data_IF_560931872194
#
_entry.id   IF_560931872194
#
_cell.length_a   1.000
_cell.length_b   1.000
_cell.length_c   1.000
_cell.angle_alpha   90.00
_cell.angle_beta   90.00
_cell.angle_gamma   90.00
#
_symmetry.space_group_name_H-M   'P 1'
#
loop_
_entity.id
_entity.type
_entity.pdbx_description
1 polymer ?
#
# COMPACT_ATOMS: atom_id res chain seq x y z
N UNK A 1 16.63 4.68 -39.93
CA UNK A 1 16.53 6.59 -39.39
C UNK A 1 15.72 6.09 -38.04
N UNK A 2 16.08 5.98 -37.12
CA UNK A 2 15.27 6.16 -35.84
C UNK A 2 15.09 7.82 -34.99
N UNK A 3 13.99 8.08 -35.04
CA UNK A 3 13.54 9.45 -34.56
C UNK A 3 13.72 9.41 -33.31
N UNK A 4 13.43 8.38 -32.26
CA UNK A 4 13.20 7.98 -31.12
C UNK A 4 14.52 7.76 -30.26
N UNK A 5 15.72 7.61 -30.66
CA UNK A 5 16.59 6.04 -30.11
C UNK A 5 17.36 6.99 -28.86
N UNK A 6 17.67 8.38 -29.42
CA UNK A 6 18.12 9.34 -28.39
C UNK A 6 17.43 10.69 -28.73
N UNK A 7 18.20 11.51 -27.47
CA UNK A 7 17.47 13.27 -27.56
C UNK A 7 18.21 13.87 -28.68
N UNK A 8 17.84 14.60 -29.10
CA UNK A 8 18.19 15.45 -30.03
C UNK A 8 17.78 16.46 -30.80
N UNK A 9 17.97 17.06 -31.73
CA UNK A 9 17.07 18.71 -32.24
C UNK A 9 17.15 18.49 -34.09
N UNK A 10 16.17 18.12 -34.90
CA UNK A 10 16.35 18.23 -36.03
C UNK A 10 15.82 19.59 -36.85
N UNK A 11 16.33 20.10 -37.42
CA UNK A 11 16.53 21.62 -38.04
C UNK A 11 16.00 21.46 -39.17
N UNK A 12 14.59 22.55 -39.51
CA UNK A 12 14.00 22.13 -40.64
C UNK A 12 14.16 23.58 -41.45
N UNK A 13 14.82 24.12 -42.15
CA UNK A 13 14.48 25.37 -43.23
C UNK A 13 13.65 25.34 -43.87
N UNK A 14 12.55 26.06 -43.52
CA UNK A 14 11.00 26.28 -43.70
C UNK A 14 11.06 27.30 -45.09
N UNK A 15 11.76 28.55 -44.76
CA UNK A 15 11.86 29.59 -45.79
C UNK A 15 13.24 29.87 -46.83
N UNK A 16 13.18 30.40 -47.47
CA UNK A 16 13.72 30.64 -49.00
C UNK A 16 15.01 31.32 -48.51
N UNK A 17 15.23 32.07 -47.24
CA UNK A 17 16.67 32.74 -46.64
C UNK A 17 16.90 31.86 -45.74
N UNK A 18 18.31 31.64 -45.76
CA UNK A 18 18.78 30.94 -44.31
C UNK A 18 18.88 31.34 -43.21
N UNK A 19 18.64 30.72 -42.09
CA UNK A 19 18.18 31.08 -40.66
C UNK A 19 16.69 30.16 -40.55
N UNK A 20 15.76 30.84 -41.70
CA UNK A 20 14.15 30.60 -41.51
C UNK A 20 13.79 28.76 -41.19
N UNK A 21 14.51 28.78 -39.59
CA UNK A 21 13.96 27.20 -39.28
C UNK A 21 13.37 26.69 -38.65
N UNK A 22 12.84 25.58 -38.41
CA UNK A 22 11.78 24.92 -37.47
C UNK A 22 12.79 23.98 -37.01
N UNK A 23 13.21 23.73 -35.31
CA UNK A 23 13.88 23.02 -34.68
C UNK A 23 12.29 22.04 -33.92
N UNK A 24 12.45 20.65 -34.55
CA UNK A 24 11.86 19.62 -33.80
C UNK A 24 13.15 19.45 -32.64
N UNK A 25 12.54 19.22 -31.67
CA UNK A 25 13.37 18.60 -30.35
C UNK A 25 12.53 17.21 -30.36
N UNK A 26 13.70 16.20 -30.19
CA UNK A 26 13.55 14.58 -30.64
C UNK A 26 13.77 14.46 -28.50
N UNK A 27 12.80 13.61 -28.33
CA UNK A 27 13.40 12.88 -26.97
C UNK A 27 13.28 11.01 -27.06
N UNK A 28 14.27 10.73 -26.41
CA UNK A 28 14.38 9.22 -26.71
C UNK A 28 13.28 8.61 -25.48
N UNK A 29 12.51 8.28 -26.52
CA UNK A 29 11.43 7.02 -25.95
C UNK A 29 11.53 5.74 -26.13
N UNK A 30 11.62 5.29 -25.09
CA UNK A 30 11.62 3.55 -24.90
C UNK A 30 11.31 3.41 -23.51
N UNK A 31 10.93 2.07 -23.32
CA UNK A 31 10.17 1.12 -22.40
C UNK A 31 11.19 1.93 -20.77
N UNK A 32 12.38 1.92 -21.25
CA UNK A 32 13.40 2.64 -20.04
C UNK A 32 13.19 3.94 -19.79
N UNK A 33 12.86 4.74 -20.34
CA UNK A 33 12.75 6.18 -20.76
C UNK A 33 11.01 6.34 -20.21
N UNK A 34 10.23 5.60 -20.58
CA UNK A 34 8.86 5.34 -19.95
C UNK A 34 8.95 4.84 -18.46
N UNK A 35 9.76 4.10 -17.97
CA UNK A 35 10.02 3.72 -16.76
C UNK A 35 9.16 2.05 -16.36
N UNK A 36 8.81 1.61 -18.12
CA UNK A 36 7.77 0.36 -18.22
C UNK A 36 8.85 -0.99 -17.62
N UNK A 37 9.95 -1.26 -17.41
CA UNK A 37 10.74 -2.43 -18.02
C UNK A 37 9.99 -3.42 -16.94
N UNK A 38 9.86 -3.19 -15.77
CA UNK A 38 8.68 -3.38 -15.00
C UNK A 38 7.37 -3.94 -14.95
N UNK A 39 6.84 -3.37 -16.24
CA UNK A 39 5.17 -3.33 -15.84
C UNK A 39 4.78 -4.50 -16.86
N UNK A 40 3.91 -5.29 -15.70
CA UNK A 40 3.32 -6.68 -16.13
C UNK A 40 2.28 -6.88 -15.51
N UNK A 41 1.10 -7.72 -15.97
CA UNK A 41 -0.37 -7.81 -16.02
C UNK A 41 -0.54 -9.30 -15.61
N UNK A 42 0.42 -10.13 -15.74
CA UNK A 42 -0.25 -11.65 -15.38
C UNK A 42 0.44 -12.03 -14.06
N UNK A 43 1.57 -11.45 -13.35
CA UNK A 43 2.06 -11.29 -12.19
C UNK A 43 3.80 -12.45 -12.34
N UNK A 44 3.47 -12.95 -13.53
CA UNK A 44 5.01 -13.92 -14.05
C UNK A 44 6.08 -13.23 -14.63
N UNK A 45 6.28 -12.08 -15.05
CA UNK A 45 7.06 -11.36 -15.52
C UNK A 45 8.63 -11.61 -15.25
N UNK A 46 9.41 -11.22 -16.17
CA UNK A 46 11.12 -11.90 -16.01
C UNK A 46 11.77 -10.95 -14.53
N UNK A 47 10.63 -9.40 -14.50
CA UNK A 47 10.86 -8.45 -13.09
C UNK A 47 9.33 -8.24 -12.32
N UNK A 48 9.26 -8.52 -11.33
CA UNK A 48 8.36 -8.94 -10.09
C UNK A 48 7.72 -7.47 -10.23
N UNK A 49 6.60 -7.17 -10.49
CA UNK A 49 5.85 -5.94 -9.84
C UNK A 49 6.64 -5.54 -8.51
N UNK A 50 6.80 -4.08 -8.69
CA UNK A 50 6.82 -3.58 -7.11
C UNK A 50 5.62 -3.84 -6.30
N UNK A 51 5.98 -4.82 -5.46
CA UNK A 51 5.01 -4.80 -3.83
C UNK A 51 4.48 -3.62 -4.23
N UNK A 52 3.14 -3.08 -3.70
CA UNK A 52 2.29 -2.59 -2.90
C UNK A 52 2.61 -2.27 -1.65
N UNK A 53 3.18 -1.41 -0.55
CA UNK A 53 3.61 -1.46 0.50
C UNK A 53 2.29 -1.16 1.32
N UNK A 54 2.10 -1.37 2.66
CA UNK A 54 0.85 -0.82 3.94
C UNK A 54 0.66 0.58 3.76
N UNK A 55 1.47 1.41 3.25
CA UNK A 55 1.53 3.04 3.28
C UNK A 55 0.56 3.23 1.90
N UNK A 56 1.16 2.39 0.63
CA UNK A 56 0.25 2.89 -0.79
C UNK A 56 -1.34 1.89 -0.46
N UNK A 57 -1.41 1.38 0.05
CA UNK A 57 -2.57 0.66 0.14
C UNK A 57 -3.73 1.75 1.36
N UNK A 58 -3.09 2.17 2.20
CA UNK A 58 -4.07 2.82 3.23
C UNK A 58 -4.51 4.59 2.21
N UNK A 59 -2.88 5.04 1.27
CA UNK A 59 -3.03 6.18 0.32
C UNK A 59 -3.85 5.86 -0.91
N UNK A 60 -4.58 5.02 -1.42
CA UNK A 60 -5.42 4.63 -2.25
C UNK A 60 -6.34 4.41 -2.02
N UNK A 61 -6.93 4.38 -0.34
CA UNK A 61 -8.24 4.29 0.20
C UNK A 61 -8.79 2.85 -0.54
N UNK A 62 -7.74 1.71 -0.44
CA UNK A 62 -8.59 0.59 -0.73
C UNK A 62 -9.36 0.19 -0.10
N UNK A 63 -10.67 0.10 0.04
CA UNK A 63 -11.88 -0.68 0.74
C UNK A 63 -11.43 -1.86 0.86
N UNK A 64 -11.89 -2.84 1.45
CA UNK A 64 -11.66 -4.22 1.57
C UNK A 64 -12.61 -5.12 0.37
N UNK A 65 -12.02 -5.91 -0.47
CA UNK A 65 -12.42 -6.23 -1.55
C UNK A 65 -13.17 -7.95 -1.23
N UNK A 66 -13.97 -7.95 -0.90
CA UNK A 66 -14.77 -8.84 -0.29
C UNK A 66 -14.23 -10.26 -0.98
N UNK A 67 -13.07 -11.19 -0.19
CA UNK A 67 -12.77 -12.43 -1.06
C UNK A 67 -11.34 -12.36 -1.20
N UNK A 68 -10.54 -11.13 -0.77
CA UNK A 68 -9.24 -10.28 -0.89
C UNK A 68 -8.64 -9.66 0.15
N UNK A 69 -8.84 -10.00 1.44
CA UNK A 69 -8.91 -8.72 2.56
C UNK A 69 -7.75 -8.68 2.91
N UNK A 70 -7.25 -7.35 2.72
CA UNK A 70 -6.33 -6.93 2.97
C UNK A 70 -6.66 -6.54 4.20
N UNK A 71 -6.44 -7.40 5.20
CA UNK A 71 -6.85 -6.94 6.80
C UNK A 71 -5.41 -5.63 7.24
N UNK A 72 -5.68 -4.48 7.50
CA UNK A 72 -4.65 -3.66 8.47
C UNK A 72 -5.30 -4.79 9.84
N UNK A 73 -4.97 -5.62 10.12
CA UNK A 73 -5.07 -5.99 11.46
C UNK A 73 -4.11 -5.47 12.47
N UNK A 74 -4.33 -4.59 13.42
CA UNK A 74 -3.23 -3.72 14.26
C UNK A 74 -2.97 -5.15 15.16
N UNK A 75 -2.78 -6.80 14.82
CA UNK A 75 -2.54 -7.48 16.03
C UNK A 75 -3.67 -7.64 16.81
N UNK A 76 -4.70 -7.18 16.83
CA UNK A 76 -5.48 -7.23 18.17
C UNK A 76 -6.68 -8.45 17.86
N UNK A 77 -7.07 -9.29 17.11
CA UNK A 77 -7.68 -10.57 16.82
C UNK A 77 -6.94 -11.68 17.44
N UNK A 78 -5.28 -11.83 17.17
CA UNK A 78 -4.53 -12.36 17.44
C UNK A 78 -4.15 -12.51 18.93
N UNK A 79 -4.75 -11.30 19.81
CA UNK A 79 -4.33 -11.28 21.04
C UNK A 79 -5.47 -12.53 21.88
N UNK A 80 -4.29 -13.41 22.81
CA UNK A 80 -5.05 -14.02 23.49
C UNK A 80 -5.73 -13.30 24.67
N UNK A 81 -7.07 -13.97 25.87
CA UNK A 81 -7.41 -13.51 26.77
C UNK A 81 -6.01 -13.73 27.67
N UNK A 82 -4.89 -13.83 27.68
CA UNK A 82 -3.32 -13.67 28.23
C UNK A 82 -2.41 -13.24 28.23
N UNK A 83 -2.88 -12.40 27.01
CA UNK A 83 -2.00 -11.13 26.07
C UNK A 83 -2.68 -10.05 26.70
N UNK A 84 -4.19 -10.08 26.47
CA UNK A 84 -5.04 -8.85 27.35
C UNK A 84 -4.61 -8.64 28.80
N UNK A 85 -4.21 -9.86 29.44
CA UNK A 85 -4.41 -9.91 31.20
C UNK A 85 -2.98 -9.56 30.90
N UNK A 86 -1.77 -10.10 30.56
CA UNK A 86 -0.06 -9.53 30.71
C UNK A 86 0.04 -7.96 30.49
N UNK A 87 -0.83 -7.59 30.09
CA UNK A 87 -0.65 -6.06 29.45
C UNK A 87 -1.23 -5.02 30.42
N UNK A 88 -2.02 -5.19 31.49
CA UNK A 88 -2.13 -4.73 32.17
C UNK A 88 -1.12 -4.12 33.84
N UNK A 89 -0.74 -3.34 33.45
CA UNK A 89 -0.16 -2.17 34.60
C UNK A 89 -0.26 -2.38 35.79
N UNK A 90 0.40 -2.82 37.21
CA UNK A 90 0.15 -2.45 38.12
C UNK A 90 -0.77 -1.66 38.79
N UNK A 91 -1.86 -2.10 39.03
CA UNK A 91 -3.01 -1.29 39.92
C UNK A 91 -4.23 -0.78 38.87
N UNK A 92 -4.26 -1.41 37.64
CA UNK A 92 -5.04 -1.25 36.58
C UNK A 92 -6.63 -2.00 36.80
N UNK A 93 -7.65 -1.01 37.20
CA UNK A 93 -8.90 -1.36 37.19
C UNK A 93 -9.83 -1.78 36.15
N UNK A 94 -10.18 -3.38 36.55
CA UNK A 94 -10.78 -4.24 35.25
C UNK A 94 -12.38 -3.71 35.63
N UNK A 95 -13.02 -2.59 35.47
CA UNK A 95 -14.46 -2.94 35.28
C UNK A 95 -15.62 -3.56 34.60
N UNK A 96 -15.19 -4.78 35.16
CA UNK A 96 -16.43 -5.67 34.39
C UNK A 96 -17.78 -5.34 34.48
N UNK A 97 -18.34 -4.88 33.61
CA UNK A 97 -20.11 -4.73 33.80
C UNK A 97 -20.64 -5.64 33.04
N UNK A 98 -21.03 -6.62 33.40
CA UNK A 98 -21.71 -8.12 33.40
C UNK A 98 -20.59 -9.18 33.47
N UNK A 99 -19.47 -9.00 34.00
CA UNK A 99 -18.56 -10.18 34.03
C UNK A 99 -19.27 -10.82 35.39
N UNK A 100 -19.82 -11.79 35.40
CA UNK A 100 -19.82 -13.33 36.42
C UNK A 100 -19.13 -13.72 37.39
N UNK A 101 -17.92 -13.10 37.87
CA UNK A 101 -16.59 -13.33 38.43
C UNK A 101 -16.87 -14.46 39.55
N UNK A 102 -18.11 -15.20 39.42
CA UNK A 102 -18.00 -15.82 40.33
C UNK A 102 -18.14 -15.37 42.28
N UNK A 103 -17.76 -14.16 42.20
CA UNK A 103 -17.59 -13.56 43.87
C UNK A 103 -18.87 -12.48 43.82
N UNK A 104 -19.93 -12.46 43.30
CA UNK A 104 -21.33 -12.25 43.51
C UNK A 104 -22.15 -13.09 44.51
N UNK A 105 -21.58 -13.97 45.01
CA UNK A 105 -22.61 -13.82 46.84
C UNK A 105 -21.71 -13.37 47.88
N UNK A 106 -22.59 -12.31 47.88
CA UNK A 106 -22.54 -10.97 48.79
C UNK A 106 -23.57 -11.06 49.72
N UNK A 107 -24.33 -12.06 50.25
CA UNK A 107 -25.42 -12.47 51.18
C UNK A 107 -25.79 -13.72 51.37
N UNK A 108 -25.58 -14.55 52.41
CA UNK A 108 -25.87 -16.04 52.98
C UNK A 108 -25.45 -16.75 52.12
N UNK A 109 -23.82 -17.66 52.44
CA UNK A 109 -23.66 -19.11 52.50
C UNK A 109 -24.64 -19.81 51.97
N UNK A 110 -25.21 -20.07 51.21
CA UNK A 110 -25.65 -22.20 50.27
C UNK A 110 -25.73 -21.81 48.97
N UNK A 111 -24.25 -22.18 48.79
CA UNK A 111 -24.06 -22.92 47.62
C UNK A 111 -24.59 -24.79 47.74
N UNK A 112 -25.50 -24.67 46.83
CA UNK A 112 -26.46 -26.08 46.75
C UNK A 112 -25.69 -26.27 45.41
#
# INVERSE_FOLDING_TARGET
>A
MNVLAKDGSMKIQVGANDGQTITIDLKKIDSDTLGLSGFNVNGGGAVANTAATKDDLVAASVSAAVGNEYTVSAGLSKSTAADVIASLTDGATVTAAGVSNGFCCRGNWRCL
#
